data_IF_731841522210
#
_entry.id   IF_731841522210
#
_cell.length_a   1.000
_cell.length_b   1.000
_cell.length_c   1.000
_cell.angle_alpha   90.00
_cell.angle_beta   90.00
_cell.angle_gamma   90.00
#
_symmetry.space_group_name_H-M   'P 1'
#
loop_
_entity.id
_entity.type
_entity.pdbx_description
1 polymer ?
#
# COMPACT_ATOMS: atom_id res chain seq x y z
N UNK A 1 22.89 20.34 -20.96
CA UNK A 1 22.22 20.89 -19.67
C UNK A 1 21.23 19.01 -19.49
N UNK A 2 20.63 19.17 -19.99
CA UNK A 2 19.71 17.93 -20.05
C UNK A 2 21.09 16.19 -19.31
N UNK A 3 22.06 16.65 -20.08
CA UNK A 3 23.23 15.29 -19.55
C UNK A 3 23.43 15.59 -18.32
N UNK A 4 23.53 16.84 -17.59
CA UNK A 4 24.33 16.94 -16.15
C UNK A 4 23.72 16.91 -15.38
N UNK A 5 21.81 16.96 -15.42
CA UNK A 5 20.61 16.64 -14.75
C UNK A 5 21.00 15.38 -14.36
N UNK A 6 21.15 14.30 -15.54
CA UNK A 6 21.16 12.97 -15.58
C UNK A 6 22.05 12.36 -14.96
N UNK A 7 22.86 12.81 -14.46
CA UNK A 7 24.23 12.24 -13.95
C UNK A 7 24.17 12.88 -12.21
N UNK A 8 23.41 14.23 -12.18
CA UNK A 8 23.44 14.83 -10.36
C UNK A 8 22.32 13.86 -10.17
N UNK A 9 21.01 13.30 -10.59
CA UNK A 9 20.10 12.50 -10.48
C UNK A 9 20.70 10.99 -10.09
N UNK A 10 21.65 10.28 -11.02
CA UNK A 10 21.88 8.78 -10.74
C UNK A 10 22.89 8.80 -9.73
N UNK A 11 23.20 9.94 -9.09
CA UNK A 11 23.87 9.78 -7.44
C UNK A 11 23.38 9.93 -6.24
N UNK A 12 22.05 10.23 -6.37
CA UNK A 12 20.87 9.79 -5.23
C UNK A 12 19.92 9.59 -5.04
N UNK A 13 19.56 8.20 -6.51
CA UNK A 13 19.03 6.91 -6.62
C UNK A 13 19.47 6.40 -5.29
N UNK A 14 19.59 6.35 -4.30
CA UNK A 14 20.23 5.02 -3.12
C UNK A 14 19.07 4.25 -2.74
N UNK A 15 19.65 2.98 -2.85
CA UNK A 15 19.53 1.68 -1.99
C UNK A 15 17.35 1.80 -1.82
N UNK A 16 17.22 0.76 -2.56
CA UNK A 16 16.12 -0.32 -2.45
C UNK A 16 16.07 -1.76 -2.02
N UNK A 17 17.21 -1.82 -0.98
CA UNK A 17 17.38 -3.23 -0.31
C UNK A 17 17.05 -3.08 1.34
N UNK A 18 15.83 -4.47 1.23
CA UNK A 18 15.46 -4.52 2.42
C UNK A 18 16.41 -4.68 3.88
N UNK A 19 15.97 -4.03 4.31
CA UNK A 19 17.02 -4.23 5.76
C UNK A 19 16.06 -5.25 7.01
N UNK A 20 16.01 -6.46 7.05
CA UNK A 20 15.82 -7.42 7.60
C UNK A 20 16.83 -7.88 8.84
N UNK A 21 17.15 -7.37 9.66
CA UNK A 21 17.93 -7.00 10.81
C UNK A 21 18.64 -6.12 11.48
N UNK A 22 17.87 -4.79 11.88
CA UNK A 22 18.75 -4.21 12.68
C UNK A 22 18.60 -4.52 14.24
N UNK A 23 19.24 -5.81 14.52
CA UNK A 23 19.41 -5.99 15.88
C UNK A 23 20.30 -4.59 16.64
N UNK A 24 20.17 -3.56 17.32
CA UNK A 24 20.61 -2.81 17.99
C UNK A 24 21.04 -3.38 19.27
N UNK A 25 22.05 -4.71 19.46
CA UNK A 25 22.36 -5.08 21.10
C UNK A 25 23.29 -3.88 21.23
N UNK A 26 22.82 -2.34 21.52
CA UNK A 26 23.46 -1.50 22.38
C UNK A 26 24.35 -2.45 23.61
N UNK A 27 25.29 -3.10 23.65
CA UNK A 27 26.24 -3.52 24.86
C UNK A 27 26.68 -1.71 25.32
N UNK A 28 25.75 -1.54 26.76
CA UNK A 28 26.16 -0.12 27.15
C UNK A 28 27.61 -0.28 27.99
N UNK A 29 28.89 0.46 27.79
CA UNK A 29 29.70 0.42 28.14
C UNK A 29 30.50 1.68 28.57
N UNK A 30 30.72 2.25 29.81
CA UNK A 30 30.61 3.34 30.81
C UNK A 30 31.34 4.53 29.89
N UNK A 31 31.87 4.43 28.30
CA UNK A 31 32.49 4.85 27.62
C UNK A 31 31.70 5.61 26.63
N UNK A 32 30.24 5.25 26.13
CA UNK A 32 29.12 5.62 25.50
C UNK A 32 29.04 6.98 25.19
N UNK A 33 29.55 8.08 24.19
CA UNK A 33 29.39 9.03 24.47
C UNK A 33 27.68 9.60 23.50
N UNK A 34 27.29 10.50 25.00
CA UNK A 34 25.50 10.35 24.88
C UNK A 34 25.70 11.62 22.76
N UNK A 35 24.67 11.38 22.31
CA UNK A 35 24.77 12.45 21.33
C UNK A 35 24.16 13.46 21.63
N UNK A 36 24.42 15.12 21.56
CA UNK A 36 24.08 16.14 21.20
C UNK A 36 22.36 16.10 20.60
N UNK A 37 21.36 16.77 20.96
CA UNK A 37 19.91 16.86 20.27
C UNK A 37 20.13 17.22 18.68
N UNK A 38 21.23 17.97 18.47
CA UNK A 38 21.56 18.96 17.38
C UNK A 38 22.18 17.37 16.53
N UNK A 39 22.47 16.69 16.91
CA UNK A 39 23.20 15.05 16.51
C UNK A 39 22.36 14.22 16.18
N UNK A 40 21.45 14.17 17.16
CA UNK A 40 20.19 13.02 16.97
C UNK A 40 19.19 13.73 16.01
N UNK A 41 19.17 15.27 15.86
CA UNK A 41 18.27 15.83 14.85
C UNK A 41 18.36 15.94 13.07
N UNK A 42 20.00 15.79 13.17
CA UNK A 42 20.67 15.52 11.90
C UNK A 42 20.78 14.30 11.76
N UNK A 43 20.91 13.27 11.84
CA UNK A 43 20.83 11.68 12.11
C UNK A 43 19.32 11.24 12.24
N UNK A 44 17.96 12.37 12.40
CA UNK A 44 17.04 11.61 12.15
C UNK A 44 16.13 12.04 11.01
N UNK A 45 17.16 13.17 10.19
CA UNK A 45 16.96 14.14 9.06
C UNK A 45 17.41 13.26 8.10
N UNK A 46 18.41 12.46 8.10
CA UNK A 46 19.11 11.42 7.11
C UNK A 46 18.98 10.18 6.93
N UNK A 47 18.60 9.32 8.39
CA UNK A 47 17.46 8.54 8.44
C UNK A 47 16.10 8.74 8.00
N UNK A 48 15.15 10.03 7.69
CA UNK A 48 13.93 10.04 7.28
C UNK A 48 14.11 10.04 5.48
N UNK A 49 14.88 10.40 5.40
CA UNK A 49 15.72 10.00 3.75
C UNK A 49 15.46 8.35 3.61
N UNK A 50 16.97 7.68 4.14
CA UNK A 50 17.00 6.63 4.08
C UNK A 50 15.47 5.40 4.22
N UNK A 51 14.52 6.10 4.91
CA UNK A 51 13.31 5.62 4.75
C UNK A 51 11.98 5.49 3.80
N UNK A 52 12.52 6.25 3.23
CA UNK A 52 11.82 6.95 1.77
C UNK A 52 12.24 5.87 0.83
N UNK A 53 13.16 5.22 0.73
CA UNK A 53 13.95 4.79 -0.18
C UNK A 53 13.52 2.75 0.25
N UNK A 54 12.42 2.58 1.31
CA UNK A 54 11.95 1.03 0.88
C UNK A 54 10.59 0.68 1.19
N UNK A 55 10.14 0.64 -0.32
CA UNK A 55 9.26 0.28 -0.52
C UNK A 55 9.56 -1.34 -1.38
N UNK A 56 9.45 -1.99 -0.34
CA UNK A 56 9.44 -3.45 -0.98
C UNK A 56 9.71 -4.60 -0.13
N UNK A 57 8.73 -5.95 -0.04
CA UNK A 57 9.05 -6.74 0.96
C UNK A 57 8.60 -6.37 2.42
N UNK A 58 7.63 -6.07 2.97
CA UNK A 58 6.49 -6.50 4.07
C UNK A 58 6.43 -8.16 3.65
N UNK A 59 7.05 -9.08 4.46
CA UNK A 59 6.57 -10.65 5.28
C UNK A 59 5.58 -9.63 6.44
N UNK A 60 4.07 -10.27 6.03
CA UNK A 60 3.06 -10.50 7.04
C UNK A 60 2.76 -11.52 7.66
N UNK A 61 3.70 -11.05 8.69
CA UNK A 61 3.75 -12.13 10.33
C UNK A 61 2.58 -12.56 10.85
N UNK A 62 2.14 -13.56 10.56
CA UNK A 62 1.32 -13.51 11.66
C UNK A 62 1.07 -13.30 12.63
N UNK A 63 -0.43 -12.56 13.86
CA UNK A 63 -0.69 -11.43 14.53
C UNK A 63 -0.54 -12.52 15.70
N UNK A 64 -0.73 -13.83 15.83
CA UNK A 64 -0.65 -15.01 17.17
C UNK A 64 1.00 -14.20 17.33
N UNK A 65 1.71 -13.84 16.98
CA UNK A 65 3.08 -13.90 17.84
C UNK A 65 3.34 -12.56 18.73
N UNK A 66 2.52 -11.40 18.58
CA UNK A 66 2.55 -9.94 19.35
C UNK A 66 1.63 -10.11 20.61
N UNK A 67 1.03 -11.38 21.47
CA UNK A 67 0.43 -11.16 22.31
C UNK A 67 0.88 -9.67 23.34
N UNK A 68 1.98 -9.32 23.21
CA UNK A 68 2.37 -8.13 23.86
C UNK A 68 3.23 -6.66 23.73
N UNK A 69 2.17 -6.34 22.77
CA UNK A 69 2.92 -4.58 21.97
C UNK A 69 1.81 -3.74 21.89
N UNK A 70 1.69 -2.97 23.33
CA UNK A 70 0.52 -2.02 23.06
C UNK A 70 0.80 -0.81 21.72
N UNK A 71 -0.47 -0.46 20.98
CA UNK A 71 0.23 1.14 20.20
C UNK A 71 0.67 0.81 18.69
N UNK A 72 -0.11 0.02 17.76
CA UNK A 72 -0.13 0.77 16.41
C UNK A 72 -1.15 1.15 15.50
N UNK A 73 -1.42 2.31 15.58
CA UNK A 73 -1.89 3.47 15.25
C UNK A 73 -0.81 3.71 14.36
N UNK A 74 -1.10 3.34 13.14
CA UNK A 74 -0.39 3.79 11.71
C UNK A 74 -1.55 3.41 10.05
N UNK A 75 -1.76 4.65 10.04
CA UNK A 75 -2.17 5.28 8.86
C UNK A 75 -2.65 6.62 8.67
N UNK A 76 -1.36 7.83 9.01
CA UNK A 76 -1.01 8.50 8.51
C UNK A 76 0.19 8.50 7.60
N UNK A 77 0.84 8.60 6.50
CA UNK A 77 2.05 8.90 5.52
C UNK A 77 1.54 10.10 5.29
N UNK A 78 2.25 10.82 6.49
CA UNK A 78 2.25 12.38 5.78
C UNK A 78 0.94 13.07 5.42
N UNK A 79 0.29 14.15 6.43
CA UNK A 79 0.18 15.96 6.10
C UNK A 79 0.13 16.12 7.59
N UNK A 80 0.89 17.29 7.59
CA UNK A 80 1.17 18.34 8.16
C UNK A 80 1.96 18.40 10.10
N UNK A 81 3.01 19.27 10.00
CA UNK A 81 4.12 19.81 11.33
C UNK A 81 3.01 20.31 12.24
N UNK A 82 2.79 19.99 13.30
CA UNK A 82 2.13 20.48 14.17
C UNK A 82 0.50 19.77 14.40
N UNK A 83 0.51 18.68 14.26
CA UNK A 83 -0.97 18.18 14.89
C UNK A 83 -0.67 17.68 16.29
N UNK A 84 -1.85 17.88 17.70
CA UNK A 84 -1.73 17.30 19.12
C UNK A 84 -1.52 15.52 18.90
N UNK A 85 -0.81 15.31 19.52
CA UNK A 85 -1.21 13.76 19.79
C UNK A 85 -1.93 13.38 19.87
N UNK A 86 -2.32 12.50 18.67
CA UNK A 86 -3.77 11.69 18.55
C UNK A 86 -4.23 11.43 19.99
N UNK A 87 -5.63 11.55 20.36
CA UNK A 87 -6.17 10.71 21.70
C UNK A 87 -6.35 9.73 21.57
N UNK A 88 -5.79 8.85 22.15
CA UNK A 88 -5.78 7.06 21.85
C UNK A 88 -7.45 6.64 21.65
N UNK A 89 -7.33 5.75 20.72
CA UNK A 89 -8.61 4.71 21.05
C UNK A 89 -10.02 4.81 22.07
N UNK A 90 -9.80 4.76 23.12
CA UNK A 90 -10.28 4.91 24.44
C UNK A 90 -10.66 6.38 24.54
N UNK A 91 -9.77 7.61 24.43
CA UNK A 91 -10.61 8.55 24.65
C UNK A 91 -11.30 8.94 23.41
N UNK A 92 -10.86 8.70 22.12
CA UNK A 92 -12.12 8.99 21.29
C UNK A 92 -13.08 8.18 21.51
N UNK A 93 -13.24 6.40 22.03
CA UNK A 93 -14.41 5.93 22.24
C UNK A 93 -15.23 6.53 23.25
N UNK A 94 -14.52 7.37 24.13
CA UNK A 94 -14.93 8.04 25.04
C UNK A 94 -16.25 9.52 24.81
N UNK A 95 -14.99 10.41 23.47
CA UNK A 95 -15.90 11.68 22.96
C UNK A 95 -17.06 11.17 22.43
N UNK A 96 -17.20 9.88 21.78
CA UNK A 96 -18.36 9.64 20.60
C UNK A 96 -19.04 8.58 21.22
N UNK A 97 -19.00 8.03 22.52
CA UNK A 97 -19.52 6.62 22.84
C UNK A 97 -20.95 6.76 22.63
N UNK A 98 -21.82 7.46 22.38
CA UNK A 98 -23.18 7.17 22.48
C UNK A 98 -23.94 6.85 20.72
N UNK A 99 -22.48 7.64 19.91
CA UNK A 99 -22.65 7.76 18.42
C UNK A 99 -22.28 6.18 18.28
N UNK A 100 -21.30 5.76 18.31
CA UNK A 100 -20.67 4.43 18.44
C UNK A 100 -21.69 3.03 19.10
N UNK A 101 -22.22 3.59 20.03
CA UNK A 101 -22.98 2.54 21.05
C UNK A 101 -24.35 2.30 19.98
N UNK A 102 -24.91 3.72 19.53
CA UNK A 102 -26.20 3.34 18.44
C UNK A 102 -25.61 2.55 17.60
N UNK A 103 -24.67 2.81 16.92
CA UNK A 103 -24.33 2.57 15.70
C UNK A 103 -24.32 0.95 15.87
N UNK A 104 -23.14 0.26 16.84
CA UNK A 104 -22.75 -1.07 16.59
C UNK A 104 -24.39 -2.00 17.35
N UNK A 105 -25.47 -1.02 17.60
CA UNK A 105 -26.64 -1.69 18.26
C UNK A 105 -27.40 -1.72 17.07
N UNK A 106 -26.97 -1.34 16.14
CA UNK A 106 -28.03 -1.56 14.55
C UNK A 106 -27.28 -2.40 13.24
N UNK A 107 -27.63 -2.44 12.31
CA UNK A 107 -26.93 -3.26 11.29
C UNK A 107 -26.38 -2.30 10.53
N UNK A 108 -26.06 -0.73 10.54
CA UNK A 108 -25.82 0.46 10.10
C UNK A 108 -24.34 0.48 9.68
N UNK A 109 -24.49 0.54 8.39
CA UNK A 109 -23.27 0.37 7.83
C UNK A 109 -21.89 2.05 8.20
N UNK A 110 -20.85 2.06 8.27
CA UNK A 110 -20.29 2.95 8.21
C UNK A 110 -20.44 3.72 7.10
N UNK A 111 -20.18 5.06 7.24
CA UNK A 111 -21.18 6.39 6.18
C UNK A 111 -19.76 7.79 6.87
N UNK A 112 -20.08 8.33 5.63
CA UNK A 112 -19.43 9.90 5.55
C UNK A 112 -19.72 10.67 7.16
N UNK A 113 -20.99 10.65 7.54
CA UNK A 113 -21.33 11.72 8.39
C UNK A 113 -20.27 10.71 10.23
N UNK A 114 -19.95 9.66 9.93
CA UNK A 114 -19.26 9.17 10.84
C UNK A 114 -17.36 9.38 10.86
N UNK A 115 -17.27 10.38 9.74
CA UNK A 115 -15.49 10.13 9.41
C UNK A 115 -14.93 10.70 10.59
N UNK A 116 -14.93 10.98 12.37
CA UNK A 116 -14.27 10.99 13.47
C UNK A 116 -14.03 9.79 14.22
N UNK A 117 -15.07 8.68 13.93
CA UNK A 117 -15.03 7.57 14.70
C UNK A 117 -15.80 6.69 14.45
N UNK A 118 -15.86 6.61 12.84
CA UNK A 118 -16.25 5.06 12.25
C UNK A 118 -15.41 4.19 12.08
N UNK A 119 -13.84 4.42 12.40
CA UNK A 119 -12.58 3.48 11.85
C UNK A 119 -12.88 2.80 13.60
N UNK A 120 -13.50 3.27 14.58
CA UNK A 120 -13.53 2.43 15.40
C UNK A 120 -14.74 1.17 16.00
N UNK A 121 -15.64 1.99 14.83
CA UNK A 121 -16.84 0.71 14.59
C UNK A 121 -15.94 -0.27 13.81
N UNK A 122 -15.62 0.24 12.58
CA UNK A 122 -14.58 -0.88 11.88
C UNK A 122 -14.15 -2.02 12.57
N UNK A 123 -13.19 -1.55 13.52
CA UNK A 123 -12.73 -2.15 14.47
C UNK A 123 -13.21 -3.23 15.40
N UNK A 124 -14.01 -2.31 15.84
CA UNK A 124 -14.81 -3.30 17.04
C UNK A 124 -15.47 -4.47 16.54
N UNK A 125 -16.39 -4.07 15.51
CA UNK A 125 -16.75 -5.32 14.35
C UNK A 125 -15.86 -6.02 14.15
N UNK A 126 -14.56 -6.08 13.53
CA UNK A 126 -13.44 -6.47 12.90
C UNK A 126 -12.91 -7.65 14.33
N UNK A 127 -12.63 -6.56 15.56
CA UNK A 127 -12.56 -7.31 16.76
C UNK A 127 -13.49 -8.37 17.00
N UNK A 128 -14.46 -8.09 17.40
CA UNK A 128 -15.87 -8.92 17.27
C UNK A 128 -15.29 -10.30 16.58
N UNK A 129 -15.75 -10.16 15.56
CA UNK A 129 -15.25 -11.09 14.64
C UNK A 129 -14.51 -12.40 14.03
N UNK A 130 -13.14 -11.33 14.31
CA UNK A 130 -11.62 -12.52 14.52
C UNK A 130 -12.15 -13.26 15.95
N UNK A 131 -12.18 -12.50 16.86
CA UNK A 131 -11.94 -12.85 18.50
C UNK A 131 -13.31 -13.27 19.28
N UNK A 132 -14.43 -13.23 18.76
CA UNK A 132 -15.92 -13.60 19.13
C UNK A 132 -15.88 -13.11 20.87
N UNK A 133 -16.03 -13.72 21.94
CA UNK A 133 -16.47 -12.95 23.12
C UNK A 133 -15.25 -13.04 23.76
N UNK A 134 -13.83 -13.52 23.72
CA UNK A 134 -12.51 -13.07 23.99
C UNK A 134 -11.95 -11.29 23.71
N UNK A 135 -12.76 -10.96 22.48
CA UNK A 135 -12.59 -9.41 22.06
C UNK A 135 -13.18 -8.10 22.80
N UNK A 136 -14.07 -8.79 24.04
CA UNK A 136 -14.09 -7.52 25.19
C UNK A 136 -12.74 -7.59 25.96
N UNK A 137 -12.25 -8.38 25.85
CA UNK A 137 -10.98 -8.40 26.55
C UNK A 137 -10.33 -7.78 26.19
N UNK A 138 -9.73 -7.88 24.95
CA UNK A 138 -8.77 -6.84 23.86
C UNK A 138 -9.13 -6.01 23.59
N UNK A 139 -10.24 -5.55 23.54
CA UNK A 139 -10.24 -4.20 23.48
C UNK A 139 -10.59 -3.07 24.72
N UNK A 140 -10.76 -3.96 26.09
CA UNK A 140 -10.57 -3.12 27.21
C UNK A 140 -8.71 -2.17 27.23
N UNK A 141 -7.94 -3.34 26.85
CA UNK A 141 -6.64 -2.92 26.73
C UNK A 141 -6.54 -1.62 25.81
N UNK A 142 -7.12 -1.43 24.28
CA UNK A 142 -6.61 -0.26 23.99
C UNK A 142 -8.03 0.71 24.61
N UNK A 143 -8.52 0.46 25.66
CA UNK A 143 -9.40 1.68 26.17
C UNK A 143 -11.01 1.45 25.89
N UNK A 144 -11.67 0.40 25.14
CA UNK A 144 -12.50 0.35 24.24
C UNK A 144 -13.54 -0.38 25.37
N UNK A 145 -14.29 0.20 26.06
CA UNK A 145 -14.90 -0.44 27.12
C UNK A 145 -16.91 -1.02 26.76
N UNK A 146 -16.88 -2.12 26.05
CA UNK A 146 -18.16 -2.78 25.71
C UNK A 146 -18.49 -3.56 27.22
N UNK A 147 -19.80 -3.40 26.76
CA UNK A 147 -20.62 -4.62 27.50
C UNK A 147 -20.44 -6.13 26.94
N UNK A 148 -20.80 -7.23 27.50
CA UNK A 148 -21.07 -8.64 27.82
C UNK A 148 -22.20 -8.78 26.21
N UNK A 149 -23.44 -8.02 27.00
CA UNK A 149 -24.67 -7.83 26.06
C UNK A 149 -24.35 -7.08 24.49
N UNK A 150 -23.74 -5.93 24.50
CA UNK A 150 -23.39 -5.28 23.37
C UNK A 150 -22.34 -6.05 22.52
N UNK A 151 -21.19 -6.91 22.76
CA UNK A 151 -20.63 -7.97 22.14
C UNK A 151 -21.72 -9.11 21.94
N UNK A 152 -22.36 -9.99 22.45
CA UNK A 152 -23.61 -10.79 21.88
C UNK A 152 -24.14 -10.39 21.10
N UNK A 153 -24.98 -8.94 20.94
CA UNK A 153 -25.75 -8.36 19.82
C UNK A 153 -24.88 -8.11 18.61
N UNK A 154 -23.56 -7.79 18.83
CA UNK A 154 -22.54 -7.96 17.21
C UNK A 154 -22.40 -9.04 16.74
N UNK A 155 -22.30 -9.84 17.79
CA UNK A 155 -21.59 -11.68 17.66
C UNK A 155 -22.94 -12.26 16.67
N UNK A 156 -24.38 -12.04 16.91
CA UNK A 156 -25.83 -12.03 16.51
C UNK A 156 -25.86 -11.66 15.05
N UNK A 157 -25.00 -10.38 14.80
CA UNK A 157 -25.47 -9.65 13.68
C UNK A 157 -24.53 -9.85 12.53
N UNK A 158 -23.16 -10.32 12.86
CA UNK A 158 -22.18 -10.45 11.98
C UNK A 158 -22.41 -12.24 11.30
N UNK A 159 -23.46 -12.75 12.20
CA UNK A 159 -24.10 -14.16 11.75
C UNK A 159 -24.77 -14.03 10.58
N UNK A 160 -25.36 -12.92 10.80
CA UNK A 160 -26.12 -12.78 9.60
C UNK A 160 -25.75 -12.55 8.14
N UNK A 161 -24.05 -12.13 8.06
CA UNK A 161 -24.10 -11.77 6.84
C UNK A 161 -23.29 -13.20 5.96
N UNK A 162 -23.53 -13.20 4.61
CA UNK A 162 -23.77 -13.97 3.59
C UNK A 162 -21.68 -13.77 3.37
N UNK A 163 -21.37 -12.87 3.52
CA UNK A 163 -19.82 -12.79 2.76
C UNK A 163 -18.69 -13.76 3.91
N UNK A 164 -18.27 -14.27 3.22
CA UNK A 164 -17.44 -15.13 3.64
C UNK A 164 -16.32 -14.54 4.69
N UNK A 165 -15.98 -14.91 5.89
CA UNK A 165 -15.67 -14.37 7.37
C UNK A 165 -14.13 -14.12 6.86
N UNK A 166 -13.13 -15.31 6.35
CA UNK A 166 -11.93 -15.30 5.51
C UNK A 166 -12.36 -14.22 4.62
N UNK A 167 -12.62 -13.21 4.04
CA UNK A 167 -12.73 -12.55 3.44
C UNK A 167 -12.69 -11.13 4.42
N UNK A 168 -13.36 -11.43 4.82
CA UNK A 168 -13.58 -10.22 6.19
C UNK A 168 -12.34 -10.02 6.88
N UNK A 169 -11.64 -11.26 7.12
CA UNK A 169 -10.77 -10.83 7.91
C UNK A 169 -9.27 -10.51 7.05
N UNK A 170 -9.47 -10.98 5.62
CA UNK A 170 -8.07 -10.14 5.12
C UNK A 170 -8.54 -8.98 5.10
N UNK A 171 -9.65 -8.74 4.31
CA UNK A 171 -9.47 -7.14 4.24
C UNK A 171 -9.92 -5.84 6.29
N UNK A 172 -9.01 -6.20 7.09
CA UNK A 172 -9.46 -5.69 8.13
C UNK A 172 -9.51 -4.41 8.43
N UNK A 173 -9.11 -3.55 7.48
CA UNK A 173 -9.33 -2.02 7.56
C UNK A 173 -11.26 -1.34 6.78
N UNK A 174 -11.59 -2.50 6.83
CA UNK A 174 -13.26 -2.40 6.07
C UNK A 174 -13.97 -2.78 7.24
N UNK A 175 -15.11 -2.22 7.25
CA UNK A 175 -16.31 -2.59 7.88
C UNK A 175 -17.16 -3.76 7.09
N UNK A 176 -16.71 -5.44 8.01
CA UNK A 176 -17.89 -6.17 8.01
C UNK A 176 -18.84 -6.06 6.88
N UNK A 177 -20.09 -5.20 7.41
CA UNK A 177 -21.44 -4.68 6.85
C UNK A 177 -21.19 -3.86 5.41
N UNK A 178 -19.92 -2.94 5.24
CA UNK A 178 -19.64 -2.46 3.98
C UNK A 178 -19.04 -3.33 3.16
N UNK A 179 -18.45 -4.42 3.81
CA UNK A 179 -18.01 -6.01 2.89
C UNK A 179 -19.27 -6.39 2.26
N UNK A 180 -20.12 -6.42 3.02
CA UNK A 180 -21.39 -7.53 2.82
C UNK A 180 -22.18 -6.77 1.52
N UNK A 181 -21.97 -4.85 1.53
CA UNK A 181 -22.70 -4.45 0.69
C UNK A 181 -21.75 -4.80 -1.06
N UNK A 182 -20.23 -4.88 -0.59
CA UNK A 182 -19.92 -4.91 -1.77
C UNK A 182 -19.97 -6.55 -2.46
N UNK A 183 -20.03 -7.13 -1.75
CA UNK A 183 -20.54 -8.68 -2.02
C UNK A 183 -21.74 -8.74 -2.51
N UNK A 184 -22.43 -7.93 -2.07
CA UNK A 184 -24.17 -8.41 -2.59
C UNK A 184 -24.41 -7.48 -4.22
N UNK A 185 -23.70 -6.22 -4.08
CA UNK A 185 -24.03 -5.47 -5.08
C UNK A 185 -23.52 -5.32 -6.10
N UNK A 186 -21.95 -5.20 -6.03
CA UNK A 186 -20.58 -5.07 -7.24
C UNK A 186 -20.82 -6.71 -8.08
N UNK A 187 -21.78 -6.89 -9.24
CA UNK A 187 -21.78 -8.00 -10.06
C UNK A 187 -21.12 -8.33 -10.62
N UNK A 188 -19.92 -7.00 -11.49
CA UNK A 188 -18.93 -6.81 -12.58
C UNK A 188 -17.72 -8.00 -12.19
N UNK A 189 -17.02 -8.60 -13.28
CA UNK A 189 -16.11 -9.31 -13.35
C UNK A 189 -14.57 -8.18 -13.22
N UNK A 190 -13.56 -8.65 -12.08
CA UNK A 190 -12.32 -7.77 -12.15
C UNK A 190 -11.28 -8.24 -13.15
N UNK A 191 -10.50 -7.42 -13.91
CA UNK A 191 -9.54 -7.16 -14.48
C UNK A 191 -8.23 -8.83 -13.73
N UNK A 192 -8.09 -9.68 -14.55
CA UNK A 192 -7.50 -11.00 -14.94
C UNK A 192 -6.08 -10.13 -14.46
N UNK A 193 -5.51 -9.43 -15.81
CA UNK A 193 -4.03 -8.88 -15.55
C UNK A 193 -4.62 -7.59 -16.67
N UNK A 194 -3.48 -6.62 -16.66
CA UNK A 194 -3.04 -5.33 -16.97
C UNK A 194 -3.35 -5.26 -18.84
N UNK A 195 -3.10 -5.77 -19.49
CA UNK A 195 -3.56 -6.23 -20.68
C UNK A 195 -4.69 -7.02 -21.18
N UNK A 196 -5.47 -7.46 -19.94
CA UNK A 196 -6.63 -7.96 -20.42
C UNK A 196 -7.85 -6.83 -21.40
N UNK A 197 -8.72 -7.53 -22.31
CA UNK A 197 -9.07 -6.50 -23.15
C UNK A 197 -10.35 -5.47 -22.28
N UNK A 198 -10.25 -4.59 -22.16
CA UNK A 198 -10.90 -3.76 -21.42
C UNK A 198 -10.73 -3.63 -19.75
N UNK A 199 -9.46 -3.84 -19.63
CA UNK A 199 -8.94 -3.57 -18.09
C UNK A 199 -9.25 -2.13 -17.44
N UNK A 200 -8.87 -1.15 -18.70
CA UNK A 200 -9.37 -0.27 -18.45
C UNK A 200 -10.64 0.27 -18.04
N UNK A 201 -11.31 0.08 -18.64
CA UNK A 201 -13.19 -0.15 -18.55
C UNK A 201 -13.71 -0.76 -17.33
N UNK A 202 -13.09 -1.89 -17.50
CA UNK A 202 -13.20 -2.51 -15.68
C UNK A 202 -13.06 -1.60 -14.48
N UNK A 203 -11.39 -1.60 -14.52
CA UNK A 203 -10.97 -0.23 -13.23
C UNK A 203 -11.79 1.14 -13.29
N UNK A 204 -12.29 1.97 -14.17
CA UNK A 204 -12.83 3.01 -14.35
C UNK A 204 -14.07 2.71 -13.48
N UNK A 205 -14.73 1.71 -13.90
CA UNK A 205 -16.04 1.09 -13.35
C UNK A 205 -16.09 1.07 -11.74
N UNK A 206 -14.73 0.02 -11.43
CA UNK A 206 -14.10 -0.29 -10.17
C UNK A 206 -14.84 1.16 -9.32
N UNK A 207 -13.69 1.78 -9.39
CA UNK A 207 -13.70 3.34 -9.13
C UNK A 207 -14.94 4.46 -8.55
N UNK A 208 -16.02 4.04 -10.00
CA UNK A 208 -16.78 4.83 -10.27
C UNK A 208 -17.90 4.22 -9.01
N UNK A 209 -18.02 2.78 -8.68
CA UNK A 209 -18.63 2.14 -7.46
C UNK A 209 -18.33 2.54 -6.36
N UNK A 210 -16.76 2.43 -6.33
CA UNK A 210 -16.39 3.16 -4.72
C UNK A 210 -16.75 4.43 -4.51
N UNK A 211 -17.28 5.17 -5.41
CA UNK A 211 -17.37 6.66 -5.05
C UNK A 211 -18.60 6.80 -5.34
N UNK A 212 -19.50 6.14 -6.02
CA UNK A 212 -21.06 6.77 -6.27
C UNK A 212 -22.30 5.77 -5.40
N UNK A 213 -21.46 4.77 -4.57
CA UNK A 213 -22.12 3.87 -3.50
C UNK A 213 -21.78 4.59 -2.25
N UNK A 214 -23.18 4.90 -1.66
CA UNK A 214 -23.19 5.16 -0.27
C UNK A 214 -22.51 4.74 0.93
N UNK A 215 -21.99 3.55 0.96
CA UNK A 215 -21.56 2.97 1.78
C UNK A 215 -19.91 2.47 1.36
N UNK A 216 -19.59 2.99 0.75
CA UNK A 216 -17.85 2.78 0.06
C UNK A 216 -17.86 4.39 -0.38
N UNK A 217 -18.08 4.99 -0.62
CA UNK A 217 -17.99 6.91 -0.93
C UNK A 217 -17.25 6.81 -0.25
N UNK A 218 -17.04 7.16 1.53
CA UNK A 218 -16.26 7.32 2.64
C UNK A 218 -14.94 6.63 2.44
N UNK A 219 -14.98 5.51 1.83
CA UNK A 219 -13.64 4.98 1.67
C UNK A 219 -13.20 5.62 0.73
N UNK A 220 -13.31 5.18 -0.46
CA UNK A 220 -13.08 6.38 -1.92
C UNK A 220 -12.41 7.66 -1.41
N UNK A 221 -12.74 8.42 -0.59
CA UNK A 221 -12.66 9.33 -0.41
C UNK A 221 -11.30 9.65 0.58
N UNK A 222 -11.20 8.75 1.60
CA UNK A 222 -10.28 8.53 2.23
C UNK A 222 -8.67 7.79 1.12
N UNK A 223 -8.77 7.32 0.16
CA UNK A 223 -7.43 6.60 -0.50
C UNK A 223 -7.08 7.61 -1.34
N UNK A 224 -8.14 8.32 -2.34
CA UNK A 224 -8.17 9.30 -3.59
C UNK A 224 -8.31 10.55 -3.11
N UNK A 225 -7.11 11.18 -3.16
CA UNK A 225 -7.37 12.80 -2.89
C UNK A 225 -8.26 13.28 -3.43
N UNK A 226 -8.76 14.16 -3.31
CA UNK A 226 -9.64 15.34 -3.48
C UNK A 226 -9.96 15.62 -5.31
N UNK A 227 -8.58 16.13 -5.81
CA UNK A 227 -8.41 16.49 -7.11
C UNK A 227 -8.70 15.70 -7.75
N UNK A 228 -8.11 14.05 -7.49
CA UNK A 228 -8.34 12.84 -8.41
C UNK A 228 -9.98 12.31 -8.40
N UNK A 229 -10.45 12.37 -7.48
CA UNK A 229 -11.49 12.29 -7.26
C UNK A 229 -13.19 11.90 -9.04
N UNK A 230 -13.03 12.97 -9.42
CA UNK A 230 -13.77 13.58 -10.08
C UNK A 230 -13.28 13.58 -11.69
N UNK A 231 -14.31 14.01 -13.07
CA UNK A 231 -14.21 14.23 -13.70
C UNK A 231 -12.91 13.68 -14.73
N UNK A 232 -12.15 15.01 -15.66
CA UNK A 232 -11.08 14.39 -16.01
C UNK A 232 -9.62 13.74 -15.29
N UNK A 233 -9.39 14.61 -14.14
CA UNK A 233 -8.88 14.15 -13.14
C UNK A 233 -8.98 12.66 -12.72
N UNK A 234 -9.81 11.84 -12.12
CA UNK A 234 -10.61 10.63 -12.07
C UNK A 234 -10.03 10.17 -13.57
N UNK A 235 -10.07 10.31 -14.65
CA UNK A 235 -9.81 9.69 -15.82
C UNK A 235 -7.73 9.38 -16.10
N UNK A 236 -7.48 10.90 -15.79
CA UNK A 236 -6.03 10.90 -15.53
C UNK A 236 -5.39 9.52 -14.54
N UNK A 237 -6.29 9.86 -13.03
CA UNK A 237 -5.84 8.53 -12.31
C UNK A 237 -6.06 7.01 -12.84
N UNK A 238 -7.03 7.06 -13.45
CA UNK A 238 -7.28 6.18 -14.25
C UNK A 238 -6.18 5.59 -15.45
N UNK A 239 -5.52 6.37 -16.23
CA UNK A 239 -4.73 6.45 -17.63
C UNK A 239 -2.96 5.96 -16.44
N UNK A 240 -3.22 6.26 -15.40
CA UNK A 240 -1.52 6.23 -14.73
C UNK A 240 -1.92 5.11 -14.33
N UNK A 241 -2.77 4.48 -13.64
CA UNK A 241 -2.80 3.18 -12.89
C UNK A 241 -2.22 2.11 -13.92
N UNK A 242 -3.28 2.47 -15.31
CA UNK A 242 -2.98 1.46 -16.35
C UNK A 242 -1.73 1.49 -17.27
N UNK A 243 -1.07 2.77 -17.56
CA UNK A 243 0.68 2.70 -17.36
C UNK A 243 1.45 2.13 -16.76
N UNK A 244 1.23 2.62 -15.37
CA UNK A 244 2.21 2.19 -14.17
C UNK A 244 1.66 0.31 -14.18
N UNK A 245 0.52 -0.16 -14.46
CA UNK A 245 0.63 -1.24 -13.86
C UNK A 245 1.14 -2.48 -15.38
N UNK A 246 1.14 -1.68 -16.71
CA UNK A 246 1.52 -2.40 -17.17
C UNK A 246 3.14 -2.22 -17.68
N UNK A 247 3.72 -1.95 -16.87
CA UNK A 247 5.42 -1.50 -17.15
C UNK A 247 5.70 -0.58 -17.81
N UNK A 248 5.01 0.61 -17.99
CA UNK A 248 5.56 1.66 -18.72
C UNK A 248 6.32 2.59 -18.11
N UNK A 249 7.65 2.80 -18.50
CA UNK A 249 8.56 3.76 -17.74
C UNK A 249 8.28 4.53 -17.54
N UNK A 250 9.09 5.13 -16.52
CA UNK A 250 8.57 6.56 -15.43
C UNK A 250 9.14 7.93 -16.94
N UNK A 251 10.93 7.57 -17.66
CA UNK A 251 10.51 8.29 -18.67
C UNK A 251 9.49 8.79 -19.69
N UNK A 252 8.59 7.63 -20.51
CA UNK A 252 7.44 7.24 -20.98
C UNK A 252 6.63 8.30 -20.32
N UNK A 253 6.08 7.87 -19.38
CA UNK A 253 4.97 8.56 -18.60
C UNK A 253 5.26 9.78 -18.76
N UNK A 254 6.64 10.50 -18.42
CA UNK A 254 6.90 11.72 -18.26
C UNK A 254 7.21 12.19 -19.39
N UNK A 255 6.66 11.79 -20.78
CA UNK A 255 7.36 12.25 -21.67
C UNK A 255 5.88 13.02 -22.72
N UNK A 256 5.20 13.84 -21.38
CA UNK A 256 3.84 14.70 -22.14
C UNK A 256 4.46 16.05 -22.30
N UNK A 257 3.64 16.94 -23.09
CA UNK A 257 3.92 18.40 -23.30
C UNK A 257 3.37 18.79 -22.01
N UNK A 258 2.81 18.77 -21.02
CA UNK A 258 2.13 19.28 -19.89
C UNK A 258 3.59 19.37 -18.19
N UNK A 259 4.78 18.17 -19.13
CA UNK A 259 6.31 18.73 -18.73
C UNK A 259 6.97 19.35 -19.06
N UNK A 260 6.72 19.72 -19.90
CA UNK A 260 7.75 20.79 -20.83
C UNK A 260 7.32 22.61 -20.16
N UNK A 261 8.07 23.49 -19.79
CA UNK A 261 8.06 24.89 -20.11
C UNK A 261 8.17 24.79 -17.95
N UNK A 262 8.02 26.41 -17.42
CA UNK A 262 8.43 26.96 -16.44
C UNK A 262 8.05 25.72 -14.45
N UNK A 263 6.65 25.36 -15.41
CA UNK A 263 6.06 24.58 -13.78
C UNK A 263 6.18 23.14 -14.49
N UNK A 264 6.93 22.47 -15.45
CA UNK A 264 7.39 21.49 -16.12
C UNK A 264 7.75 20.09 -14.81
N UNK A 265 8.65 21.00 -13.91
CA UNK A 265 9.23 20.77 -12.87
C UNK A 265 8.25 19.97 -11.75
N UNK A 266 7.53 20.82 -10.98
CA UNK A 266 6.19 20.55 -10.65
C UNK A 266 5.13 19.75 -10.79
N UNK A 267 4.79 19.66 -12.07
CA UNK A 267 4.06 18.48 -12.68
C UNK A 267 4.74 17.23 -12.57
N UNK A 268 5.41 17.13 -12.99
CA UNK A 268 6.56 16.15 -12.65
C UNK A 268 6.52 15.24 -11.36
N UNK A 269 7.25 16.52 -10.47
CA UNK A 269 7.37 16.05 -9.04
C UNK A 269 6.09 15.59 -8.48
N UNK A 270 4.42 16.61 -8.39
CA UNK A 270 3.06 15.93 -8.96
C UNK A 270 2.87 14.71 -9.02
N UNK A 271 2.86 14.20 -10.36
CA UNK A 271 2.87 12.68 -11.24
C UNK A 271 4.02 11.66 -10.60
N UNK A 272 4.97 12.21 -9.70
CA UNK A 272 5.47 10.94 -9.25
C UNK A 272 4.74 10.60 -8.00
N UNK A 273 4.25 11.52 -7.17
CA UNK A 273 3.89 11.34 -5.64
C UNK A 273 2.71 10.49 -6.25
N UNK A 274 1.71 11.20 -6.81
CA UNK A 274 0.32 10.52 -7.63
C UNK A 274 0.59 8.82 -7.53
N UNK A 275 1.71 8.51 -8.52
CA UNK A 275 2.17 7.69 -9.18
C UNK A 275 2.48 6.67 -7.59
N UNK A 276 3.44 7.12 -6.89
CA UNK A 276 3.80 6.32 -5.65
C UNK A 276 2.98 5.92 -4.37
N UNK A 277 2.22 7.62 -4.16
CA UNK A 277 1.33 7.62 -3.01
C UNK A 277 -0.24 6.75 -3.00
N UNK A 278 -0.79 6.76 -4.36
CA UNK A 278 -2.26 7.31 -4.88
C UNK A 278 -2.22 5.53 -5.61
N UNK A 279 -1.68 5.65 -6.64
CA UNK A 279 -1.17 4.31 -7.97
C UNK A 279 -0.78 3.20 -7.17
N UNK A 280 0.44 3.16 -6.51
CA UNK A 280 1.01 2.40 -6.38
C UNK A 280 0.50 1.44 -5.02
N UNK A 281 -0.09 2.53 -4.03
CA UNK A 281 -0.56 2.32 -3.11
C UNK A 281 -1.82 2.41 -2.09
N UNK A 282 -2.35 3.25 -2.32
CA UNK A 282 -3.85 4.11 -2.66
C UNK A 282 -5.08 2.98 -2.81
N UNK A 283 -4.95 3.06 -3.83
CA UNK A 283 -5.52 2.47 -4.91
C UNK A 283 -6.06 0.65 -5.05
N UNK A 284 -4.84 0.60 -4.88
CA UNK A 284 -4.54 -1.25 -4.35
C UNK A 284 -5.34 -1.43 -3.12
N UNK A 285 -4.90 -1.04 -2.26
CA UNK A 285 -5.65 -0.99 -0.65
C UNK A 285 -7.14 -0.62 -1.27
N UNK A 286 -7.53 0.26 -1.62
CA UNK A 286 -9.05 0.44 -1.57
C UNK A 286 -9.86 -0.40 -2.38
N UNK A 287 -9.17 -0.85 -3.62
CA UNK A 287 -9.84 -2.16 -4.89
C UNK A 287 -9.58 -3.45 -4.16
N UNK A 288 -8.15 -3.84 -2.91
CA UNK A 288 -8.39 -5.11 -2.51
C UNK A 288 -9.94 -5.95 -2.41
N UNK A 289 -10.75 -5.46 -1.76
CA UNK A 289 -11.88 -5.85 -1.27
C UNK A 289 -12.57 -6.66 -2.41
N UNK A 290 -12.50 -5.76 -3.52
CA UNK A 290 -13.27 -6.11 -4.73
C UNK A 290 -12.66 -7.36 -5.34
N UNK A 291 -11.40 -7.25 -5.52
CA UNK A 291 -10.21 -8.35 -6.15
C UNK A 291 -10.42 -9.48 -5.32
N UNK A 292 -10.68 -9.75 -3.68
CA UNK A 292 -10.63 -10.74 -2.78
C UNK A 292 -11.75 -11.45 -3.03
N UNK A 293 -13.17 -10.63 -3.24
CA UNK A 293 -14.32 -11.42 -3.31
C UNK A 293 -14.51 -11.38 -5.07
N UNK A 294 -14.14 -11.38 -6.20
CA UNK A 294 -13.88 -11.23 -7.44
C UNK A 294 -13.68 -12.54 -8.02
N UNK A 295 -11.91 -12.25 -7.92
CA UNK A 295 -10.59 -12.84 -7.73
C UNK A 295 -9.22 -12.82 -7.73
N UNK A 296 -9.34 -13.70 -6.60
CA UNK A 296 -8.08 -13.59 -5.56
C UNK A 296 -6.64 -13.83 -6.21
N UNK A 297 -6.99 -14.14 -7.52
CA UNK A 297 -5.49 -14.81 -7.76
C UNK A 297 -5.70 -13.60 -9.36
N UNK A 298 -6.01 -12.70 -9.02
CA UNK A 298 -6.05 -11.88 -10.39
C UNK A 298 -4.57 -10.96 -9.47
N UNK A 299 -3.24 -10.85 -10.84
CA UNK A 299 -2.56 -10.62 -10.85
C UNK A 299 -2.63 -9.12 -10.72
N UNK A 300 -3.68 -8.41 -11.05
CA UNK A 300 -3.65 -6.77 -11.81
C UNK A 300 -3.11 -6.30 -10.54
N UNK A 301 -3.81 -6.14 -8.94
CA UNK A 301 -3.61 -5.29 -7.97
C UNK A 301 -1.93 -5.56 -8.13
N UNK A 302 -1.63 -6.89 -7.95
CA UNK A 302 -0.11 -6.98 -7.69
C UNK A 302 1.03 -5.97 -9.16
N UNK A 303 0.20 -6.22 -10.09
CA UNK A 303 1.08 -5.36 -10.87
C UNK A 303 0.64 -3.66 -10.72
N UNK A 304 0.13 -3.28 -10.39
CA UNK A 304 -0.18 -2.02 -10.15
C UNK A 304 0.20 -1.37 -8.58
N UNK A 305 1.01 -2.30 -7.54
CA UNK A 305 1.76 -2.24 -6.73
C UNK A 305 3.46 -1.92 -6.83
N UNK A 306 3.54 -2.89 -7.85
CA UNK A 306 4.93 -3.11 -7.90
C UNK A 306 4.96 -2.43 -9.74
N UNK A 307 4.37 -1.70 -10.31
CA UNK A 307 4.44 -1.36 -11.69
C UNK A 307 5.38 -2.08 -12.65
N UNK A 308 5.45 -3.89 -12.28
CA UNK A 308 6.14 -4.30 -13.15
C UNK A 308 5.05 -5.68 -13.26
N UNK A 309 5.43 -6.05 -14.64
CA UNK A 309 3.81 -7.16 -15.25
C UNK A 309 4.27 -8.31 -15.15
N UNK A 310 5.68 -8.82 -15.30
CA UNK A 310 6.39 -10.10 -14.98
C UNK A 310 6.81 -10.88 -14.42
N UNK A 311 7.45 -12.18 -13.97
CA UNK A 311 7.62 -12.67 -12.88
C UNK A 311 9.17 -11.90 -12.88
N UNK A 312 9.85 -12.18 -14.06
CA UNK A 312 11.30 -11.72 -14.05
C UNK A 312 11.60 -10.39 -13.53
N UNK A 313 10.70 -9.19 -14.08
CA UNK A 313 10.73 -8.28 -13.45
C UNK A 313 10.26 -8.00 -12.09
N UNK A 314 9.43 -8.38 -11.50
CA UNK A 314 9.07 -8.25 -9.75
C UNK A 314 10.48 -8.95 -8.71
N UNK A 315 10.59 -10.46 -9.65
CA UNK A 315 11.60 -10.62 -8.84
C UNK A 315 13.30 -9.75 -9.02
N UNK A 316 13.57 -9.27 -10.04
CA UNK A 316 14.09 -8.05 -10.04
C UNK A 316 14.49 -7.39 -9.20
N UNK A 317 13.31 -6.25 -8.79
CA UNK A 317 13.14 -5.49 -8.03
C UNK A 317 12.55 -6.00 -6.70
N UNK A 318 11.84 -6.85 -6.25
CA UNK A 318 12.94 -8.00 -4.72
C UNK A 318 14.19 -8.24 -4.66
N UNK A 319 14.84 -8.58 -5.32
CA UNK A 319 16.49 -8.44 -4.85
C UNK A 319 17.10 -6.92 -5.15
N UNK A 320 16.04 -5.75 -5.19
CA UNK A 320 16.14 -4.65 -4.80
C UNK A 320 17.05 -3.87 -6.05
N UNK A 321 16.94 -4.60 -7.24
CA UNK A 321 17.24 -3.66 -8.27
C UNK A 321 16.22 -2.84 -8.46
N UNK A 322 16.47 -1.06 -8.89
CA UNK A 322 15.50 -0.75 -8.97
C UNK A 322 14.46 -0.42 -10.27
N UNK A 323 13.32 -0.54 -10.35
CA UNK A 323 12.14 -0.73 -11.29
C UNK A 323 12.51 -0.22 -12.67
N UNK A 324 12.60 1.13 -12.67
CA UNK A 324 13.25 1.35 -14.24
C UNK A 324 14.76 0.72 -14.88
N UNK A 325 15.59 0.33 -14.02
CA UNK A 325 16.52 -0.62 -14.08
C UNK A 325 16.21 -1.74 -14.95
N UNK A 326 15.10 -2.63 -13.76
CA UNK A 326 14.68 -3.93 -13.87
C UNK A 326 13.82 -3.96 -15.05
N UNK A 327 13.12 -3.22 -15.64
CA UNK A 327 12.57 -2.67 -16.69
C UNK A 327 13.43 -2.68 -18.00
N UNK A 328 14.49 -1.58 -17.57
CA UNK A 328 15.34 -2.06 -18.93
C UNK A 328 16.08 -3.06 -18.99
N UNK A 329 16.77 -3.79 -17.78
CA UNK A 329 17.25 -4.89 -18.12
C UNK A 329 16.35 -5.70 -18.87
N UNK A 330 15.02 -6.19 -18.10
CA UNK A 330 14.20 -6.95 -18.96
C UNK A 330 14.05 -6.93 -20.47
N UNK A 331 14.29 -5.72 -20.83
CA UNK A 331 14.13 -4.79 -22.50
C UNK A 331 15.55 -5.81 -23.05
N UNK A 332 16.23 -5.57 -22.40
CA UNK A 332 17.93 -5.76 -22.86
C UNK A 332 18.65 -7.01 -23.16
N UNK A 333 18.28 -7.72 -21.80
CA UNK A 333 19.19 -8.66 -21.31
C UNK A 333 18.20 -10.00 -21.44
N UNK A 334 16.60 -9.70 -21.12
CA UNK A 334 15.72 -10.97 -20.77
C UNK A 334 14.82 -11.34 -21.98
N UNK A 335 14.52 -10.34 -23.29
CA UNK A 335 13.47 -10.42 -23.88
C UNK A 335 14.26 -11.41 -25.08
N UNK A 336 13.22 -12.94 -25.26
CA UNK A 336 13.33 -13.91 -26.36
C UNK A 336 14.17 -15.03 -25.84
N UNK A 337 14.65 -14.81 -24.40
CA UNK A 337 15.11 -15.96 -23.97
C UNK A 337 15.07 -16.74 -22.88
N UNK A 338 14.17 -16.73 -22.25
CA UNK A 338 13.57 -17.60 -21.35
C UNK A 338 12.11 -17.73 -21.35
N UNK A 339 11.88 -19.14 -21.27
CA UNK A 339 10.45 -19.70 -21.11
C UNK A 339 10.76 -19.96 -19.80
N UNK A 340 9.36 -19.76 -19.24
CA UNK A 340 9.31 -19.54 -18.01
C UNK A 340 9.48 -20.86 -17.48
N UNK A 341 9.85 -21.11 -16.22
CA UNK A 341 10.56 -22.18 -15.67
C UNK A 341 9.33 -22.47 -14.31
N UNK A 342 9.20 -23.30 -13.98
CA UNK A 342 7.77 -23.58 -13.05
C UNK A 342 8.23 -23.50 -11.04
N UNK A 343 9.81 -23.14 -11.16
CA UNK A 343 10.58 -22.84 -9.26
C UNK A 343 11.03 -21.89 -9.68
N UNK A 344 10.61 -21.11 -8.79
CA UNK A 344 10.92 -19.89 -7.89
C UNK A 344 12.84 -19.53 -7.25
N UNK A 345 12.81 -20.71 -6.89
CA UNK A 345 14.49 -20.93 -6.57
C UNK A 345 15.18 -20.67 -7.52
N UNK A 346 14.71 -21.43 -8.62
CA UNK A 346 15.39 -21.51 -9.63
C UNK A 346 15.56 -20.08 -10.26
N UNK A 347 14.52 -19.20 -10.67
CA UNK A 347 14.23 -17.94 -11.36
C UNK A 347 15.06 -16.74 -10.59
N UNK A 348 15.67 -17.03 -9.35
CA UNK A 348 16.28 -15.43 -8.77
C UNK A 348 17.93 -16.59 -9.22
N UNK A 349 18.19 -17.72 -9.07
CA UNK A 349 19.59 -18.17 -9.64
C UNK A 349 19.66 -17.46 -10.96
N UNK A 350 18.41 -17.78 -12.03
CA UNK A 350 18.84 -17.59 -13.12
C UNK A 350 18.93 -16.55 -13.71
N UNK A 351 18.09 -14.85 -13.20
CA UNK A 351 18.59 -14.12 -12.94
C UNK A 351 19.37 -13.61 -12.60
N UNK A 352 20.59 -13.77 -11.97
CA UNK A 352 21.71 -13.85 -10.91
C UNK A 352 22.88 -13.84 -12.31
N UNK A 353 22.63 -15.60 -12.77
CA UNK A 353 23.64 -15.98 -13.43
C UNK A 353 23.61 -15.10 -14.79
N UNK A 354 22.54 -14.88 -15.47
CA UNK A 354 22.09 -13.94 -16.60
C UNK A 354 22.70 -12.63 -16.67
N UNK A 355 22.53 -11.91 -15.35
CA UNK A 355 23.00 -10.18 -15.53
C UNK A 355 24.62 -10.21 -14.79
N UNK A 356 25.22 -11.40 -14.26
CA UNK A 356 27.11 -11.76 -13.95
C UNK A 356 27.13 -11.90 -15.52
N UNK A 357 26.56 -12.58 -16.04
CA UNK A 357 27.12 -12.75 -17.83
C UNK A 357 27.18 -11.40 -18.95
N UNK A 358 26.03 -10.79 -18.73
CA UNK A 358 25.74 -9.76 -19.35
C UNK A 358 26.57 -8.22 -18.29
N UNK A 359 27.40 -8.45 -17.62
CA UNK A 359 27.14 -6.68 -16.67
C UNK A 359 28.29 -6.26 -17.14
N UNK A 360 29.94 -6.12 -17.87
CA UNK A 360 30.09 -6.15 -18.43
C UNK A 360 29.99 -5.59 -20.10
N UNK A 361 28.58 -5.34 -20.58
CA UNK A 361 28.43 -5.13 -21.55
C UNK A 361 27.18 -4.17 -21.30
N UNK A 362 26.83 -3.97 -20.34
CA UNK A 362 25.71 -3.30 -19.43
C UNK A 362 26.33 -1.87 -19.44
N UNK A 363 25.79 -0.40 -19.61
CA UNK A 363 26.12 0.90 -19.46
C UNK A 363 26.72 1.26 -18.10
N UNK A 364 27.36 1.63 -18.08
CA UNK A 364 28.53 2.52 -16.51
C UNK A 364 27.36 2.54 -15.44
N UNK A 365 26.36 3.73 -15.54
CA UNK A 365 25.25 3.31 -14.56
C UNK A 365 24.34 2.78 -14.11
N UNK A 366 24.47 1.88 -14.72
CA UNK A 366 23.36 0.34 -15.12
C UNK A 366 24.45 -0.92 -13.92
N UNK A 367 25.59 -0.75 -14.61
CA UNK A 367 26.51 -1.32 -13.74
C UNK A 367 26.44 -1.06 -12.02
N UNK A 368 26.49 0.26 -12.05
CA UNK A 368 27.05 0.52 -10.68
C UNK A 368 25.90 0.43 -9.71
N UNK A 369 24.30 0.06 -10.54
CA UNK A 369 23.13 -0.26 -9.71
C UNK A 369 23.09 -2.08 -9.98
N UNK A 370 24.00 -2.59 -9.93
CA UNK A 370 24.10 -3.66 -9.87
C UNK A 370 25.49 -4.28 -9.22
N UNK A 371 26.25 -3.55 -9.15
CA UNK A 371 27.40 -3.57 -8.21
C UNK A 371 27.31 -4.75 -6.61
N UNK A 372 26.05 -4.55 -6.23
CA UNK A 372 25.78 -4.87 -5.02
C UNK A 372 24.99 -6.66 -4.97
N UNK A 373 24.69 -7.36 -6.31
CA UNK A 373 24.08 -8.38 -6.67
C UNK A 373 25.46 -9.53 -7.21
N UNK A 374 26.29 -8.59 -7.70
CA UNK A 374 27.68 -9.38 -8.44
C UNK A 374 28.56 -9.86 -7.61
#
# INVERSE_FOLDING_TARGET
MALSLYNTWNRGVFLLCKITNLLIYRKKTDSAAELSNYEMANLRGRAGRLLKDFIGRTYVLDESAFADADGYDQLELFEDVTKELPSGYGERFEEYREDIEDVIETNKTVDHSMKKYGYLISYIRQSVLRYGKESRRKMQDVGIKLTQKQVAAIIHKLETLTIPKDICIKNRYWDPFVLQKIFEDYKEAVPVSPYERGAKAKLNRMLKYMRDTEETSSMYERYVPSELQKGSNRSYLVNLCMKWATGVSLHDILNEERYSGETGADEIERTIQVLQNVVSFNVPLLLKPIFDIKNPDSIFLTCIQSGATTETIKMMIELGIPRETALYLYDEVFTGKQKESDDEEDLEQKIRNQLQKSFNDLPYWVQVQLDFLI
#
